data_IF_425136109820
#
_entry.id   IF_425136109820
#
_cell.length_a   1.000
_cell.length_b   1.000
_cell.length_c   1.000
_cell.angle_alpha   90.00
_cell.angle_beta   90.00
_cell.angle_gamma   90.00
#
_symmetry.space_group_name_H-M   'P 1'
#
loop_
_entity.id
_entity.type
_entity.pdbx_description
1 polymer ?
#
# COMPACT_ATOMS: atom_id res chain seq x y z
N UNK A 1 -18.78 33.72 8.28
CA UNK A 1 -18.72 32.22 8.00
C UNK A 1 -17.01 31.97 8.68
N UNK A 2 -16.68 30.61 9.28
CA UNK A 2 -15.64 30.23 9.77
C UNK A 2 -15.27 29.19 8.05
N UNK A 3 -14.00 29.20 8.16
CA UNK A 3 -13.32 28.51 7.06
C UNK A 3 -12.44 27.83 7.69
N UNK A 4 -11.83 26.47 7.84
CA UNK A 4 -10.95 25.69 8.35
C UNK A 4 -9.51 26.27 7.58
N UNK A 5 -8.52 27.17 8.38
CA UNK A 5 -7.60 27.92 7.99
C UNK A 5 -6.24 26.84 7.45
N UNK A 6 -6.19 25.62 8.15
CA UNK A 6 -5.33 24.71 7.90
C UNK A 6 -5.79 24.11 6.70
N UNK A 7 -7.31 23.63 6.22
CA UNK A 7 -7.53 23.02 4.88
C UNK A 7 -7.49 23.70 3.82
N UNK A 8 -7.79 25.08 4.05
CA UNK A 8 -7.46 26.16 2.91
C UNK A 8 -5.39 26.32 2.48
N UNK A 9 -4.95 26.03 3.79
CA UNK A 9 -3.73 25.91 3.14
C UNK A 9 -3.34 24.63 2.88
N UNK A 10 -3.56 23.79 2.76
CA UNK A 10 -3.25 22.25 2.59
C UNK A 10 -3.63 22.15 0.86
N UNK A 11 -4.52 22.22 0.83
CA UNK A 11 -5.28 22.43 -0.52
C UNK A 11 -4.45 23.47 -1.35
N UNK A 12 -3.94 24.33 -1.19
CA UNK A 12 -2.77 25.61 -1.88
C UNK A 12 -1.97 24.64 -2.25
N UNK A 13 -1.35 23.85 -0.63
CA UNK A 13 -0.13 23.67 -1.37
C UNK A 13 0.05 22.18 -1.93
N UNK A 14 -1.10 21.45 -1.74
CA UNK A 14 -1.56 20.16 -2.50
C UNK A 14 -1.38 20.28 -4.20
N UNK A 15 -2.16 21.78 -4.44
CA UNK A 15 -2.16 22.04 -5.92
C UNK A 15 -0.95 23.09 -6.38
N UNK A 16 0.42 23.40 -5.52
CA UNK A 16 1.48 24.12 -5.70
C UNK A 16 1.29 25.33 -5.59
N UNK A 17 0.49 26.39 -5.39
CA UNK A 17 0.12 27.33 -5.29
C UNK A 17 0.38 28.20 -4.34
N UNK A 18 1.04 29.56 -4.89
CA UNK A 18 1.57 30.87 -3.84
C UNK A 18 0.31 31.34 -3.48
N UNK A 19 -0.06 31.96 -2.07
CA UNK A 19 -1.08 32.86 -2.45
C UNK A 19 -1.00 34.29 -2.90
N UNK A 20 -0.51 34.58 -4.14
CA UNK A 20 -0.53 35.66 -4.56
C UNK A 20 -1.56 34.90 -6.16
N UNK A 21 -1.16 33.40 -6.05
CA UNK A 21 -1.58 32.61 -7.12
C UNK A 21 -3.40 32.32 -6.84
N UNK A 22 -3.47 31.74 -6.09
CA UNK A 22 -4.94 31.66 -5.30
C UNK A 22 -5.71 32.51 -5.46
N UNK A 23 -4.71 33.75 -4.86
CA UNK A 23 -5.30 35.14 -5.03
C UNK A 23 -6.26 35.57 -6.37
N UNK A 24 -5.40 35.18 -7.60
CA UNK A 24 -5.69 35.80 -9.12
C UNK A 24 -6.30 34.70 -9.43
N UNK A 25 -6.38 33.20 -9.01
CA UNK A 25 -7.33 32.27 -9.50
C UNK A 25 -9.25 32.62 -8.57
N UNK A 26 -9.04 32.73 -7.48
CA UNK A 26 -10.24 33.17 -6.69
C UNK A 26 -10.79 34.51 -6.83
N UNK A 27 -10.24 35.19 -7.84
CA UNK A 27 -10.45 36.90 -7.69
C UNK A 27 -10.81 37.41 -6.38
N UNK A 28 -9.88 37.30 -5.23
CA UNK A 28 -10.11 37.46 -4.11
C UNK A 28 -8.84 38.11 -3.51
N UNK A 29 -8.50 39.38 -2.72
CA UNK A 29 -7.12 40.01 -2.88
C UNK A 29 -6.41 38.91 -2.12
N UNK A 30 -4.84 39.12 -1.76
CA UNK A 30 -3.97 38.20 -1.06
C UNK A 30 -4.19 38.57 0.73
N UNK A 31 -4.74 39.86 0.97
CA UNK A 31 -4.79 40.22 2.07
C UNK A 31 -6.05 39.04 2.91
N UNK A 32 -7.23 38.64 1.92
CA UNK A 32 -8.09 38.32 2.01
C UNK A 32 -7.65 36.84 2.67
N UNK A 33 -7.20 36.29 1.62
CA UNK A 33 -6.26 34.70 1.59
C UNK A 33 -5.63 34.68 3.32
N UNK A 34 -4.67 35.69 3.48
CA UNK A 34 -3.86 35.91 4.56
C UNK A 34 -4.41 35.64 5.88
N UNK A 35 -5.61 36.68 5.94
CA UNK A 35 -6.68 36.35 6.95
C UNK A 35 -7.53 35.12 6.55
N UNK A 36 -8.01 34.27 5.80
CA UNK A 36 -8.52 33.66 5.72
C UNK A 36 -7.77 32.00 6.54
N UNK A 37 -6.91 32.39 6.26
CA UNK A 37 -5.14 30.88 6.20
C UNK A 37 -5.16 31.56 8.27
N UNK A 38 -5.12 32.43 8.92
CA UNK A 38 -4.48 33.05 9.73
C UNK A 38 -6.00 33.05 10.66
N UNK A 39 -7.23 33.47 10.39
CA UNK A 39 -8.44 33.87 11.36
C UNK A 39 -9.03 32.70 10.88
N UNK A 40 -9.12 32.32 9.88
CA UNK A 40 -10.23 31.24 9.80
C UNK A 40 -11.76 31.75 9.08
N UNK A 41 -11.57 33.06 8.94
CA UNK A 41 -13.08 33.85 9.24
C UNK A 41 -12.87 34.56 7.36
N UNK A 42 -14.06 34.42 6.82
CA UNK A 42 -13.98 35.32 5.72
C UNK A 42 -15.58 35.48 5.59
N UNK A 43 -15.80 36.18 4.21
CA UNK A 43 -17.11 36.67 3.45
C UNK A 43 -17.95 34.98 2.89
N UNK A 44 -19.55 34.95 2.80
CA UNK A 44 -19.76 34.22 2.26
C UNK A 44 -19.48 33.83 0.46
N UNK A 45 -19.14 35.31 -0.46
CA UNK A 45 -18.98 35.21 -1.37
C UNK A 45 -17.51 34.61 -1.56
N UNK A 46 -16.09 35.23 -0.75
CA UNK A 46 -15.11 34.33 -0.71
C UNK A 46 -14.97 33.14 -0.35
N UNK A 47 -15.59 32.43 0.33
CA UNK A 47 -16.21 31.16 0.73
C UNK A 47 -16.40 30.73 -0.69
N UNK A 48 -17.40 30.65 -1.35
CA UNK A 48 -18.11 30.12 -2.61
C UNK A 48 -16.92 30.13 -3.79
N UNK A 49 -16.26 31.32 -3.93
CA UNK A 49 -14.99 31.64 -4.63
C UNK A 49 -13.96 30.46 -4.51
N UNK A 50 -13.32 29.99 -3.37
CA UNK A 50 -12.69 29.27 -3.18
C UNK A 50 -12.86 28.30 -2.98
N UNK A 51 -14.23 27.65 -2.67
CA UNK A 51 -15.35 26.38 -2.98
C UNK A 51 -14.94 26.13 -4.79
N UNK A 52 -15.25 27.60 -5.74
CA UNK A 52 -15.32 27.27 -7.01
C UNK A 52 -13.64 26.52 -7.62
N UNK A 53 -12.65 27.58 -6.67
CA UNK A 53 -11.31 27.01 -7.82
C UNK A 53 -11.21 26.28 -6.92
N UNK A 54 -11.10 25.46 -6.00
CA UNK A 54 -10.93 24.28 -5.39
C UNK A 54 -12.00 23.25 -5.57
N UNK A 55 -13.07 22.99 -6.43
CA UNK A 55 -13.71 22.30 -6.87
C UNK A 55 -14.43 21.33 -5.52
N UNK A 56 -14.74 21.35 -4.65
CA UNK A 56 -14.78 21.26 -3.22
C UNK A 56 -16.51 21.71 -2.64
N UNK A 57 -17.40 21.67 -1.98
CA UNK A 57 -18.43 21.97 -1.55
C UNK A 57 -17.51 22.85 -0.54
N UNK A 58 -18.65 23.98 -0.41
CA UNK A 58 -18.56 25.56 1.18
C UNK A 58 -18.38 24.68 1.81
N UNK A 59 -19.38 23.66 2.75
CA UNK A 59 -19.32 22.99 3.18
C UNK A 59 -17.90 22.00 4.13
N UNK A 60 -17.36 21.83 2.78
CA UNK A 60 -16.07 20.82 3.05
C UNK A 60 -15.22 22.11 3.61
N UNK A 61 -14.65 23.20 3.10
CA UNK A 61 -14.11 24.33 3.67
C UNK A 61 -13.73 24.85 4.85
N UNK A 62 -15.56 24.81 6.01
CA UNK A 62 -15.84 25.33 7.13
C UNK A 62 -15.02 23.82 7.63
N UNK A 63 -14.71 22.31 7.56
CA UNK A 63 -14.84 21.27 8.35
C UNK A 63 -12.83 21.84 8.68
N UNK A 64 -12.65 22.05 10.25
CA UNK A 64 -11.15 21.59 10.72
C UNK A 64 -10.66 20.62 10.10
N UNK A 65 -9.41 20.39 9.98
CA UNK A 65 -8.51 19.51 10.10
C UNK A 65 -8.76 18.72 11.00
N UNK A 66 -9.87 18.72 12.20
CA UNK A 66 -10.39 17.73 12.92
C UNK A 66 -10.55 16.71 12.43
N UNK A 67 -9.05 15.26 12.43
CA UNK A 67 -9.07 14.46 12.93
C UNK A 67 -10.28 13.06 12.85
N UNK A 68 -11.17 12.99 12.10
CA UNK A 68 -12.36 11.97 12.11
C UNK A 68 -12.89 11.52 13.48
N UNK A 69 -13.18 12.13 14.28
CA UNK A 69 -13.74 11.50 15.61
C UNK A 69 -15.10 12.22 15.73
N UNK A 70 -16.03 11.93 15.10
CA UNK A 70 -17.29 10.92 15.75
C UNK A 70 -18.41 10.99 14.39
N UNK A 71 -19.15 9.85 14.03
CA UNK A 71 -19.51 9.48 13.24
C UNK A 71 -19.99 9.36 12.07
N UNK A 72 -19.20 9.19 10.97
CA UNK A 72 -18.76 8.20 10.04
C UNK A 72 -17.94 7.24 9.85
N UNK A 73 -18.66 6.44 10.79
CA UNK A 73 -17.19 5.03 10.77
C UNK A 73 -16.65 4.80 8.98
N UNK A 74 -15.99 5.17 8.38
CA UNK A 74 -15.59 4.23 7.09
C UNK A 74 -16.21 3.34 7.14
N UNK A 75 -17.24 3.92 6.00
CA UNK A 75 -17.75 2.43 5.43
C UNK A 75 -17.30 1.75 4.64
N UNK A 76 -17.15 0.57 5.72
CA UNK A 76 -16.17 -0.80 4.99
C UNK A 76 -16.39 -1.69 4.33
N UNK A 77 -16.53 -1.73 2.79
CA UNK A 77 -16.95 -2.69 2.16
C UNK A 77 -16.30 -3.27 2.41
N UNK A 78 -17.08 -4.88 2.32
CA UNK A 78 -17.03 -6.34 2.88
C UNK A 78 -16.64 -6.84 1.28
N UNK A 79 -15.80 -7.61 0.82
CA UNK A 79 -15.44 -8.14 -0.68
C UNK A 79 -15.77 -9.37 -0.42
N UNK A 80 -16.57 -9.85 -0.59
CA UNK A 80 -17.10 -11.53 0.21
C UNK A 80 -15.84 -12.30 -0.88
N UNK A 81 -15.61 -11.92 -2.15
CA UNK A 81 -14.55 -12.66 -3.33
C UNK A 81 -13.32 -12.56 -2.54
N UNK A 82 -12.97 -11.53 -1.58
CA UNK A 82 -11.57 -11.60 -1.04
C UNK A 82 -11.75 -12.36 0.24
N UNK A 83 -13.00 -12.81 0.92
CA UNK A 83 -12.77 -13.84 1.88
C UNK A 83 -12.08 -14.77 1.57
N UNK A 84 -13.32 -15.67 0.19
CA UNK A 84 -13.22 -16.84 -0.41
C UNK A 84 -11.67 -16.94 -1.23
N UNK A 85 -11.32 -15.21 -1.78
CA UNK A 85 -9.84 -15.80 -2.18
C UNK A 85 -8.42 -15.95 -0.93
N UNK A 86 -8.70 -15.65 0.18
CA UNK A 86 -7.75 -15.86 0.97
C UNK A 86 -8.13 -16.91 1.49
N UNK A 87 -9.30 -17.61 1.97
CA UNK A 87 -9.52 -19.65 2.19
C UNK A 87 -8.36 -19.81 1.21
N UNK A 88 -9.01 -19.92 -0.16
CA UNK A 88 -8.36 -20.84 -1.44
C UNK A 88 -6.83 -20.33 -1.19
N UNK A 89 -6.35 -19.50 -0.91
CA UNK A 89 -4.49 -18.91 -1.00
C UNK A 89 -4.07 -20.19 0.37
N UNK A 90 -4.89 -19.70 1.78
CA UNK A 90 -4.58 -20.75 2.69
C UNK A 90 -4.41 -22.17 2.62
N UNK A 91 -5.27 -23.06 1.49
CA UNK A 91 -5.57 -24.33 1.40
C UNK A 91 -4.03 -24.52 0.43
N UNK A 92 -4.07 -23.62 -0.54
CA UNK A 92 -3.09 -23.69 -1.55
C UNK A 92 -1.67 -23.83 -0.29
N UNK A 93 -1.54 -22.94 0.13
CA UNK A 93 -0.49 -22.83 0.77
C UNK A 93 -0.19 -24.48 1.67
N UNK A 94 -1.20 -24.63 2.18
CA UNK A 94 -1.32 -25.92 3.24
C UNK A 94 -1.36 -26.62 2.24
N UNK A 95 -1.16 -27.14 1.12
CA UNK A 95 -1.15 -27.94 -0.05
C UNK A 95 0.33 -28.23 -0.55
N UNK A 96 1.18 -27.02 -0.75
CA UNK A 96 2.36 -27.20 -1.02
C UNK A 96 3.02 -27.90 0.20
N UNK A 97 2.59 -27.18 1.46
CA UNK A 97 3.50 -27.89 2.40
C UNK A 97 3.70 -28.95 2.70
N UNK A 98 2.37 -29.95 2.04
CA UNK A 98 2.12 -30.94 3.18
C UNK A 98 2.73 -32.01 1.37
N UNK A 99 2.61 -31.61 -0.02
CA UNK A 99 3.28 -32.31 -0.94
C UNK A 99 4.81 -32.07 -0.97
N UNK A 100 5.20 -31.19 -0.29
CA UNK A 100 6.89 -30.63 -0.71
C UNK A 100 7.13 -30.96 0.19
N UNK A 101 7.02 -31.07 1.99
CA UNK A 101 7.63 -31.33 3.16
C UNK A 101 8.56 -32.61 3.74
N UNK A 102 8.72 -33.00 2.60
CA UNK A 102 10.00 -34.09 2.68
C UNK A 102 11.28 -34.03 3.91
N UNK A 103 11.60 -32.54 4.19
CA UNK A 103 12.68 -32.19 4.66
C UNK A 103 11.94 -30.75 6.05
N UNK A 104 10.89 -30.45 6.13
CA UNK A 104 10.27 -29.53 7.11
C UNK A 104 11.59 -28.25 7.10
N UNK A 105 12.86 -28.77 7.40
CA UNK A 105 13.62 -27.79 7.98
C UNK A 105 14.04 -26.73 7.16
N UNK A 106 14.19 -27.50 5.79
CA UNK A 106 14.59 -26.70 4.37
C UNK A 106 13.13 -25.90 3.76
N UNK A 107 11.94 -26.32 4.03
CA UNK A 107 10.51 -24.97 3.75
C UNK A 107 11.03 -24.02 4.91
N UNK A 108 10.89 -24.16 5.88
CA UNK A 108 11.14 -23.01 6.77
C UNK A 108 12.15 -22.44 6.34
N UNK A 109 13.22 -22.97 6.41
CA UNK A 109 14.60 -21.69 6.04
C UNK A 109 14.27 -21.01 4.65
N UNK A 110 13.27 -21.80 3.79
CA UNK A 110 13.64 -21.13 2.40
C UNK A 110 12.31 -20.02 2.21
N UNK A 111 11.25 -20.26 3.08
CA UNK A 111 9.81 -19.22 3.57
C UNK A 111 10.91 -18.03 4.54
N UNK A 112 11.65 -18.28 5.63
CA UNK A 112 12.38 -16.81 6.49
C UNK A 112 12.79 -16.36 5.68
N UNK A 113 14.29 -17.34 4.99
CA UNK A 113 14.88 -16.36 3.83
C UNK A 113 13.99 -15.46 2.90
N UNK A 114 12.96 -16.19 2.50
CA UNK A 114 12.67 -15.05 1.26
C UNK A 114 11.18 -14.00 1.79
N UNK A 115 10.52 -14.17 2.82
CA UNK A 115 9.71 -13.84 3.44
C UNK A 115 10.45 -12.63 4.46
N UNK A 116 11.12 -12.93 5.17
CA UNK A 116 12.14 -11.84 6.03
C UNK A 116 13.08 -11.24 5.22
N UNK A 117 13.89 -11.71 4.35
CA UNK A 117 14.68 -11.03 3.79
C UNK A 117 13.61 -9.62 2.54
N UNK A 118 12.55 -9.88 2.14
CA UNK A 118 11.64 -8.74 1.96
C UNK A 118 11.35 -7.58 2.84
N UNK A 119 10.57 -7.99 3.73
CA UNK A 119 10.18 -7.44 4.74
C UNK A 119 11.20 -6.31 5.65
N UNK A 120 12.36 -6.61 5.24
CA UNK A 120 13.62 -6.52 5.74
C UNK A 120 14.23 -5.33 5.03
N UNK A 121 14.61 -5.56 3.59
CA UNK A 121 14.37 -4.40 2.22
C UNK A 121 13.53 -3.65 2.43
N UNK A 122 11.87 -4.09 2.71
CA UNK A 122 11.29 -3.16 2.49
C UNK A 122 11.35 -2.06 3.70
N UNK A 123 11.85 -2.28 4.89
CA UNK A 123 11.94 -1.38 6.07
C UNK A 123 13.05 -0.53 5.70
N UNK A 124 14.30 -1.35 5.49
CA UNK A 124 15.72 -0.43 4.74
C UNK A 124 15.15 0.92 3.33
N UNK A 125 14.44 -0.03 2.28
CA UNK A 125 14.14 1.73 1.50
C UNK A 125 12.89 2.16 2.44
N UNK A 126 12.27 1.74 2.59
CA UNK A 126 11.08 2.84 2.71
C UNK A 126 10.79 3.32 4.31
N UNK A 127 11.11 2.72 5.27
CA UNK A 127 11.15 2.77 6.96
C UNK A 127 10.15 1.60 7.15
N UNK A 128 10.57 1.48 8.42
CA UNK A 128 9.81 0.74 9.39
C UNK A 128 8.60 0.73 9.17
N UNK A 129 7.75 2.06 10.15
CA UNK A 129 6.32 2.03 10.02
C UNK A 129 5.60 2.11 8.51
N UNK A 130 6.32 2.59 7.48
CA UNK A 130 5.55 2.66 6.57
C UNK A 130 5.11 0.94 5.64
N UNK A 131 6.50 0.38 6.01
CA UNK A 131 6.24 -1.16 5.98
C UNK A 131 5.73 -1.95 6.80
N UNK A 132 5.14 -1.78 8.01
CA UNK A 132 4.13 -1.88 9.07
C UNK A 132 3.10 -1.67 8.26
N UNK A 133 2.52 -0.10 7.94
CA UNK A 133 0.93 -0.14 7.82
C UNK A 133 0.84 -0.67 6.58
N UNK A 134 2.02 -0.56 5.31
CA UNK A 134 1.30 -1.36 4.49
C UNK A 134 1.16 -2.72 4.40
N UNK A 135 1.82 -3.60 5.35
CA UNK A 135 1.43 -5.14 5.82
C UNK A 135 0.35 -5.11 6.88
N UNK A 136 -0.34 -4.45 7.64
CA UNK A 136 -1.40 -4.30 8.40
C UNK A 136 -2.45 -3.98 7.56
N UNK A 137 -2.99 -3.06 6.47
CA UNK A 137 -3.46 -2.79 4.87
C UNK A 137 -3.67 -4.03 4.12
N UNK A 138 -2.85 -5.35 4.45
CA UNK A 138 -2.98 -6.08 4.01
C UNK A 138 -4.73 -7.35 4.08
N UNK A 139 -5.40 -6.28 5.20
CA UNK A 139 -6.83 -6.70 5.17
C UNK A 139 -7.52 -6.23 4.04
N UNK A 140 -6.90 -5.28 3.47
CA UNK A 140 -8.03 -4.34 2.49
C UNK A 140 -8.51 -5.22 1.88
N UNK A 141 -7.62 -6.76 1.19
CA UNK A 141 -7.98 -7.94 0.48
C UNK A 141 -9.86 -8.30 0.62
N UNK A 142 -9.79 -8.14 1.67
CA UNK A 142 -11.49 -8.30 2.60
C UNK A 142 -11.93 -7.21 2.51
N UNK A 143 -11.39 -6.29 3.73
CA UNK A 143 -12.41 -5.20 4.17
C UNK A 143 -11.76 -3.88 4.07
N UNK A 144 -11.78 -2.80 2.95
CA UNK A 144 -11.67 -1.95 2.73
C UNK A 144 -12.47 -0.66 3.26
N UNK A 145 -11.59 0.93 2.89
CA UNK A 145 -12.20 1.89 3.22
C UNK A 145 -12.56 2.49 2.14
N UNK A 146 -13.59 3.20 1.93
CA UNK A 146 -13.50 4.31 0.47
C UNK A 146 -13.06 5.27 0.13
N UNK A 147 -12.15 5.48 1.24
CA UNK A 147 -10.91 7.22 0.67
C UNK A 147 -10.10 6.50 2.00
N UNK A 148 -8.71 6.63 0.87
CA UNK A 148 -7.18 6.54 1.46
C UNK A 148 -6.38 7.24 1.09
N UNK A 149 -5.91 8.57 1.64
CA UNK A 149 -4.91 9.45 1.62
C UNK A 149 -3.65 9.15 0.82
N UNK A 150 -3.40 8.96 0.34
CA UNK A 150 -1.66 9.03 -0.80
C UNK A 150 -1.78 7.36 -1.16
N UNK A 151 -2.62 6.97 -1.71
CA UNK A 151 -2.89 5.20 -2.14
C UNK A 151 -1.78 5.12 -2.90
N UNK A 152 -1.37 6.23 -3.96
CA UNK A 152 -0.12 6.15 -4.78
C UNK A 152 1.02 5.86 -3.90
N UNK A 153 1.35 6.21 -3.15
CA UNK A 153 2.48 5.96 -2.40
C UNK A 153 2.50 4.11 -2.02
N UNK A 154 1.52 3.69 -1.52
CA UNK A 154 1.17 2.37 -0.97
C UNK A 154 1.97 1.40 -2.02
N UNK A 155 0.80 2.03 -3.52
CA UNK A 155 1.17 1.23 -4.78
C UNK A 155 2.79 0.73 -5.01
N UNK A 156 2.84 2.18 -4.97
CA UNK A 156 4.52 2.24 -5.83
C UNK A 156 5.42 1.46 -4.56
N UNK A 157 5.04 1.26 -3.20
CA UNK A 157 5.68 0.67 -2.18
C UNK A 157 5.13 -1.19 -2.45
N UNK A 158 4.10 -1.25 -2.39
CA UNK A 158 3.43 -3.04 -2.50
C UNK A 158 4.45 -3.40 -4.47
N UNK A 159 4.85 -2.47 -5.45
CA UNK A 159 5.39 -3.04 -6.30
C UNK A 159 6.84 -2.30 -6.14
N UNK A 160 7.29 -2.28 -5.06
CA UNK A 160 9.31 -2.56 -4.94
C UNK A 160 9.20 -3.53 -4.17
N UNK A 161 7.89 -4.07 -3.28
CA UNK A 161 7.60 -5.57 -2.56
C UNK A 161 7.77 -6.71 -3.36
N UNK A 162 6.86 -6.51 -4.36
CA UNK A 162 6.82 -7.62 -5.48
C UNK A 162 8.07 -7.77 -6.32
N UNK A 163 8.92 -7.08 -6.49
CA UNK A 163 10.09 -7.19 -7.29
C UNK A 163 10.96 -7.28 -6.23
N UNK A 164 11.30 -6.98 -5.03
CA UNK A 164 12.74 -7.30 -4.13
C UNK A 164 11.71 -8.81 -3.42
N UNK A 165 10.82 -9.55 -3.76
CA UNK A 165 10.58 -10.76 -3.20
C UNK A 165 11.20 -11.53 -4.43
N UNK A 166 10.67 -11.33 -5.94
CA UNK A 166 11.28 -12.53 -6.68
C UNK A 166 12.99 -12.17 -6.67
N UNK A 167 13.51 -10.87 -6.66
CA UNK A 167 14.90 -10.81 -6.76
C UNK A 167 15.60 -12.10 -6.12
N UNK A 168 14.96 -12.01 -4.39
CA UNK A 168 15.27 -12.91 -3.47
C UNK A 168 15.20 -13.85 -3.57
N UNK A 169 14.17 -14.37 -4.05
CA UNK A 169 13.78 -15.81 -4.26
C UNK A 169 14.69 -16.85 -5.40
N UNK A 170 14.98 -15.66 -6.48
CA UNK A 170 15.86 -16.28 -7.58
C UNK A 170 17.35 -16.45 -6.75
N UNK A 171 17.90 -15.17 -6.42
CA UNK A 171 18.98 -15.48 -5.24
C UNK A 171 18.93 -16.44 -4.99
N UNK A 172 18.49 -16.40 -3.59
CA UNK A 172 18.13 -18.07 -2.91
C UNK A 172 18.42 -18.87 -3.35
N UNK A 173 17.26 -19.29 -4.42
CA UNK A 173 17.60 -20.64 -4.90
C UNK A 173 19.26 -20.48 -5.75
N UNK A 174 19.72 -19.89 -6.42
CA UNK A 174 20.72 -20.00 -6.85
C UNK A 174 21.83 -20.35 -5.22
N UNK A 175 22.16 -19.50 -4.59
CA UNK A 175 22.98 -19.67 -3.03
C UNK A 175 22.52 -20.75 -3.04
N UNK A 176 20.87 -21.66 -2.61
CA UNK A 176 20.69 -23.16 -2.36
C UNK A 176 21.52 -24.05 -3.16
N UNK A 177 21.46 -23.69 -4.90
CA UNK A 177 22.23 -24.86 -5.53
C UNK A 177 23.51 -24.59 -5.23
N UNK A 178 23.89 -23.99 -5.25
CA UNK A 178 25.74 -23.71 -5.13
C UNK A 178 25.87 -24.57 -3.69
N UNK A 179 25.21 -23.92 -2.69
CA UNK A 179 25.75 -24.83 -0.99
C UNK A 179 25.31 -26.19 -1.51
N UNK A 180 24.49 -26.65 -1.80
CA UNK A 180 24.31 -27.74 -1.97
C UNK A 180 24.97 -28.63 -2.52
N UNK A 181 25.40 -28.05 -4.11
CA UNK A 181 26.53 -28.65 -4.97
C UNK A 181 27.95 -28.98 -4.30
N UNK A 182 28.88 -27.74 -3.12
CA UNK A 182 29.69 -28.35 -2.54
C UNK A 182 29.29 -28.90 -1.34
N UNK A 183 28.34 -28.62 -0.21
CA UNK A 183 28.70 -28.99 1.09
C UNK A 183 27.51 -30.43 1.29
N UNK A 184 26.67 -31.01 0.18
CA UNK A 184 25.95 -32.12 0.28
C UNK A 184 26.75 -33.04 0.09
N UNK A 185 26.90 -34.30 1.11
CA UNK A 185 27.11 -35.81 0.59
C UNK A 185 25.91 -36.36 -0.36
N UNK A 186 24.96 -36.00 -0.48
CA UNK A 186 24.27 -36.59 -1.84
C UNK A 186 24.57 -37.43 -2.32
N UNK A 187 23.98 -38.58 -2.95
CA UNK A 187 24.90 -39.10 -4.05
C UNK A 187 24.25 -38.78 -5.13
N UNK A 188 24.74 -38.52 -6.41
CA UNK A 188 24.87 -37.95 -7.25
C UNK A 188 23.71 -38.68 -7.81
N UNK A 189 23.08 -39.55 -7.81
CA UNK A 189 21.46 -40.35 -8.22
C UNK A 189 20.59 -39.97 -7.77
N UNK A 190 20.47 -38.79 -7.03
CA UNK A 190 19.13 -38.20 -6.20
C UNK A 190 18.98 -36.64 -6.98
N UNK A 191 19.36 -36.59 -8.42
CA UNK A 191 18.94 -35.50 -8.85
C UNK A 191 17.80 -34.98 -9.32
N UNK A 192 16.71 -35.79 -9.21
CA UNK A 192 15.30 -34.96 -8.65
C UNK A 192 14.64 -34.26 -7.12
N UNK A 193 15.69 -34.80 -5.93
CA UNK A 193 15.77 -34.08 -4.93
C UNK A 193 16.08 -33.16 -4.94
N UNK A 194 17.63 -32.93 -5.77
CA UNK A 194 18.08 -31.60 -5.49
C UNK A 194 17.75 -30.55 -6.18
N UNK A 195 16.70 -30.68 -7.08
CA UNK A 195 16.13 -29.82 -8.20
C UNK A 195 14.67 -29.42 -7.21
N UNK A 196 13.98 -30.15 -6.70
CA UNK A 196 13.41 -30.22 -5.79
C UNK A 196 13.65 -29.01 -4.79
N UNK A 197 14.47 -28.96 -3.95
CA UNK A 197 15.23 -28.23 -3.01
C UNK A 197 15.62 -26.87 -3.22
N UNK A 198 16.40 -27.08 -4.60
CA UNK A 198 16.47 -25.49 -4.77
C UNK A 198 15.47 -24.51 -5.60
N UNK A 199 14.57 -25.12 -6.07
CA UNK A 199 13.49 -24.53 -6.56
C UNK A 199 12.37 -23.55 -5.26
N UNK A 200 12.85 -24.09 -4.35
CA UNK A 200 11.62 -24.34 -3.08
C UNK A 200 11.94 -22.72 -2.88
N UNK A 201 12.82 -22.00 -3.15
CA UNK A 201 13.07 -20.26 -2.10
C UNK A 201 12.58 -19.73 -3.90
N UNK A 202 12.71 -19.70 -4.93
CA UNK A 202 11.48 -18.67 -6.03
C UNK A 202 10.13 -19.72 -5.79
N UNK A 203 9.79 -20.87 -5.59
CA UNK A 203 8.46 -21.19 -5.58
C UNK A 203 7.53 -19.95 -4.06
N UNK A 204 8.26 -19.96 -3.56
CA UNK A 204 7.41 -19.18 -2.39
C UNK A 204 7.49 -18.07 -2.29
N UNK A 205 8.46 -17.19 -3.41
CA UNK A 205 8.53 -16.02 -4.05
C UNK A 205 7.22 -15.78 -4.76
N UNK A 206 7.20 -17.07 -5.97
CA UNK A 206 5.99 -16.74 -6.44
C UNK A 206 4.89 -16.53 -6.05
N UNK A 207 4.76 -17.57 -4.95
CA UNK A 207 3.65 -17.50 -4.24
C UNK A 207 3.08 -16.41 -3.27
N UNK A 208 4.20 -16.12 -2.56
CA UNK A 208 3.96 -14.80 -2.38
C UNK A 208 3.78 -13.51 -2.61
N UNK A 209 4.53 -13.20 -3.95
CA UNK A 209 3.75 -12.04 -5.14
C UNK A 209 2.30 -12.72 -5.48
N UNK A 210 1.92 -13.51 -6.45
CA UNK A 210 1.24 -13.83 -7.10
C UNK A 210 -0.22 -13.94 -6.26
N UNK A 211 -0.29 -14.62 -5.38
CA UNK A 211 -1.50 -14.74 -3.83
C UNK A 211 -1.64 -13.44 -3.57
N UNK A 212 -0.65 -13.28 -3.03
CA UNK A 212 -0.72 -12.22 -1.52
C UNK A 212 -0.66 -10.85 -2.29
N UNK A 213 0.36 -10.20 -2.60
CA UNK A 213 0.62 -8.43 -2.89
C UNK A 213 0.00 -8.30 -4.11
N UNK A 214 -0.05 -9.26 -5.71
CA UNK A 214 -0.31 -8.80 -6.96
C UNK A 214 -1.53 -8.47 -6.49
N UNK A 215 -2.64 -9.47 -5.82
CA UNK A 215 -4.40 -9.12 -5.60
C UNK A 215 -4.25 -7.67 -4.92
N UNK A 216 -3.58 -7.61 -3.93
CA UNK A 216 -3.24 -6.37 -3.18
C UNK A 216 -3.26 -5.42 -3.65
N UNK A 217 -2.44 -4.89 -4.34
CA UNK A 217 -1.64 -4.23 -5.41
C UNK A 217 -3.09 -3.81 -6.03
N UNK A 218 -3.84 -4.82 -6.57
CA UNK A 218 -4.65 -4.12 -8.13
C UNK A 218 -5.77 -4.15 -7.46
N UNK A 219 -6.06 -4.52 -5.62
CA UNK A 219 -6.92 -3.52 -5.19
C UNK A 219 -7.03 -2.33 -4.82
N UNK A 220 -5.83 -2.20 -4.40
CA UNK A 220 -5.54 -0.61 -3.89
C UNK A 220 -5.49 0.44 -5.63
N UNK A 221 -5.12 -0.31 -6.68
CA UNK A 221 -5.22 0.53 -8.05
C UNK A 221 -6.14 0.90 -8.57
N UNK A 222 -7.45 -0.12 -7.99
CA UNK A 222 -8.85 -0.18 -8.65
C UNK A 222 -9.31 0.73 -7.67
N UNK A 223 -9.34 1.14 -5.98
CA UNK A 223 -9.50 2.07 -5.06
C UNK A 223 -9.08 3.55 -5.63
N UNK A 224 -8.13 3.71 -6.00
CA UNK A 224 -7.49 4.80 -6.34
C UNK A 224 -8.01 5.38 -7.65
N UNK A 225 -8.88 4.42 -8.39
CA UNK A 225 -9.36 4.55 -9.61
C UNK A 225 -10.63 5.48 -9.37
N UNK A 226 -11.58 4.65 -8.57
CA UNK A 226 -12.58 5.09 -8.10
C UNK A 226 -12.96 6.50 -7.22
N UNK A 227 -11.73 6.59 -6.54
CA UNK A 227 -11.12 8.36 -6.10
C UNK A 227 -11.24 9.46 -6.82
N UNK A 228 -10.11 9.22 -8.19
CA UNK A 228 -10.14 10.06 -9.27
C UNK A 228 -11.33 9.79 -9.81
N UNK A 229 -12.38 9.10 -9.70
CA UNK A 229 -13.72 8.88 -10.66
C UNK A 229 -14.88 10.03 -9.85
N UNK A 230 -14.75 10.26 -8.47
CA UNK A 230 -14.94 11.02 -7.50
C UNK A 230 -14.56 12.64 -7.62
N UNK A 231 -13.94 12.71 -7.69
CA UNK A 231 -13.29 13.96 -8.05
C UNK A 231 -13.49 15.23 -9.27
#
# INVERSE_FOLDING_TARGET
>A
MNISPEKLAELRKERGWSQEKLAAISGVSERTIQRAEKDGSCSMDTKLAFATVFEVSPVELSQSVETDTNDDKPTYLIDWSGVVGLFVMGLVMMSVVLLTGTNGKWEIASISIVWGLTIIVSMISNGAVETYRLYDNTSWIVKHPNYVRGLSKYITHAKAVINNAYIIGVSASLITSISLAIHSNLPQENFPLFMAITVKPIVYAIIFCELWFRPYKRKMERMLQRQNEKI
#
